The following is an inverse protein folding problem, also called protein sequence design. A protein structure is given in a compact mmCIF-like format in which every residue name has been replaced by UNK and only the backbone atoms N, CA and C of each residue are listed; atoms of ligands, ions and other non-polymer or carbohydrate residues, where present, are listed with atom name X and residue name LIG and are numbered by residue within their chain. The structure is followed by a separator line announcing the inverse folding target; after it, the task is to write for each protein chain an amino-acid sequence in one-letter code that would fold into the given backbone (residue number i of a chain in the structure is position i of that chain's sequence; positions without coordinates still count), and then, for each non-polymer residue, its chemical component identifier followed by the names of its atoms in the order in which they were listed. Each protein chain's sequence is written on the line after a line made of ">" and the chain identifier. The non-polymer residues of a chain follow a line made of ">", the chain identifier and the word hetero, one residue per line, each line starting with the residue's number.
data_IF_910108012591
#
_entry.id   IF_910108012591
#
_cell.length_a   1.000
_cell.length_b   1.000
_cell.length_c   1.000
_cell.angle_alpha   90.00
_cell.angle_beta   90.00
_cell.angle_gamma   90.00
#
_symmetry.space_group_name_H-M   'P 1'
#
loop_
_entity.id
_entity.type
_entity.pdbx_description
1 polymer ?
#
# COMPACT_ATOMS: atom_id res chain seq x y z
N UNK A 1 -43.61 3.36 -0.68
CA UNK A 1 -42.30 4.17 -0.41
C UNK A 1 -41.14 2.98 -0.14
N UNK A 2 -40.56 2.54 -1.01
CA UNK A 2 -39.58 1.13 -1.36
C UNK A 2 -38.54 1.16 -0.39
N UNK A 3 -38.08 0.36 0.18
CA UNK A 3 -36.89 0.37 0.81
C UNK A 3 -36.31 -0.95 -0.11
N UNK A 4 -35.09 -0.91 -0.21
CA UNK A 4 -34.64 -1.97 -0.87
C UNK A 4 -33.17 -2.42 0.08
N UNK A 5 -34.11 -3.67 0.55
CA UNK A 5 -33.01 -4.45 1.09
C UNK A 5 -31.66 -5.30 0.02
N UNK A 6 -30.59 -4.90 0.16
CA UNK A 6 -29.75 -5.59 -0.43
C UNK A 6 -28.98 -6.58 0.10
N UNK A 7 -29.19 -7.95 0.59
CA UNK A 7 -29.37 -9.04 0.73
C UNK A 7 -28.20 -9.80 0.10
N UNK A 8 -26.97 -9.10 -0.35
CA UNK A 8 -25.61 -9.79 -1.12
C UNK A 8 -25.41 -10.98 0.11
N UNK A 9 -26.13 -12.47 -0.41
CA UNK A 9 -25.56 -13.67 0.01
C UNK A 9 -24.69 -13.90 -1.38
N UNK A 10 -23.52 -14.13 -0.82
CA UNK A 10 -23.02 -14.53 -1.96
C UNK A 10 -22.84 -16.35 -1.76
N UNK A 11 -23.14 -16.05 -3.30
CA UNK A 11 -23.69 -17.89 -3.13
C UNK A 11 -21.77 -18.28 -3.37
N UNK A 12 -21.38 -19.53 -3.31
CA UNK A 12 -20.29 -19.89 -3.10
C UNK A 12 -19.68 -20.19 -3.94
N UNK A 13 -19.04 -19.16 -4.64
CA UNK A 13 -18.03 -19.04 -5.78
C UNK A 13 -16.68 -19.61 -5.82
N UNK A 14 -16.47 -20.94 -6.20
CA UNK A 14 -15.11 -20.94 -5.96
C UNK A 14 -14.50 -20.04 -6.69
N UNK A 15 -13.74 -19.11 -6.19
CA UNK A 15 -13.30 -18.33 -6.31
C UNK A 15 -11.72 -18.82 -6.55
N UNK A 16 -10.95 -18.60 -7.62
CA UNK A 16 -9.64 -19.13 -7.95
C UNK A 16 -8.87 -17.64 -8.89
N UNK A 17 -8.06 -16.92 -8.03
CA UNK A 17 -7.32 -15.88 -8.84
C UNK A 17 -5.67 -15.81 -8.86
N UNK A 18 -5.39 -15.72 -9.44
CA UNK A 18 -4.29 -15.06 -10.63
C UNK A 18 -3.47 -14.56 -9.13
N UNK A 19 -2.40 -14.49 -8.79
CA UNK A 19 -1.81 -14.10 -7.40
C UNK A 19 -0.56 -13.76 -8.07
N UNK A 20 0.27 -12.42 -7.61
CA UNK A 20 2.22 -12.84 -7.47
C UNK A 20 2.45 -12.60 -5.94
N UNK A 21 2.99 -14.09 -5.70
CA UNK A 21 3.34 -13.47 -4.32
C UNK A 21 5.55 -13.31 -4.43
N UNK A 22 5.96 -12.80 -3.13
CA UNK A 22 6.90 -12.97 -2.29
C UNK A 22 7.19 -13.63 -1.42
N UNK A 23 8.10 -14.53 -1.91
CA UNK A 23 8.62 -15.78 -0.78
C UNK A 23 9.62 -15.30 0.04
N UNK A 24 9.48 -14.96 1.37
CA UNK A 24 10.92 -14.60 2.26
C UNK A 24 12.18 -15.68 1.48
N UNK A 25 13.31 -15.03 1.71
CA UNK A 25 14.71 -15.43 1.32
C UNK A 25 14.73 -15.34 -0.14
N UNK A 26 13.58 -15.18 -0.89
CA UNK A 26 13.11 -15.51 -2.50
C UNK A 26 13.36 -14.19 -3.13
N UNK A 27 14.35 -13.58 -3.91
CA UNK A 27 14.31 -12.24 -4.48
C UNK A 27 13.13 -11.84 -5.34
N UNK A 28 12.42 -13.26 -6.27
CA UNK A 28 11.87 -12.70 -7.79
C UNK A 28 10.15 -13.00 -6.77
N UNK A 29 9.55 -12.60 -7.31
CA UNK A 29 7.82 -12.81 -7.38
C UNK A 29 7.77 -14.26 -7.76
N UNK A 30 6.65 -14.84 -7.56
CA UNK A 30 6.27 -16.20 -7.92
C UNK A 30 4.75 -15.74 -8.38
N UNK A 31 4.43 -16.08 -9.59
CA UNK A 31 3.10 -16.12 -9.80
C UNK A 31 2.74 -17.62 -9.45
N UNK A 32 1.44 -17.77 -9.16
CA UNK A 32 0.72 -18.98 -8.77
C UNK A 32 -1.22 -18.55 -8.71
N UNK A 33 -1.72 -19.44 -7.44
CA UNK A 33 -3.08 -19.26 -7.96
C UNK A 33 -3.88 -19.33 -6.32
N UNK A 34 -4.36 -18.41 -5.93
CA UNK A 34 -4.88 -18.33 -4.56
C UNK A 34 -6.46 -19.19 -4.89
N UNK A 35 -6.45 -20.43 -4.16
CA UNK A 35 -7.72 -20.88 -4.20
C UNK A 35 -9.15 -20.42 -2.90
N UNK A 36 -9.84 -19.69 -3.00
CA UNK A 36 -10.19 -19.29 -1.62
C UNK A 36 -10.94 -19.96 -0.69
N UNK A 37 -11.81 -20.97 -1.35
CA UNK A 37 -12.32 -21.98 -0.01
C UNK A 37 -11.84 -22.59 0.22
N UNK A 38 -10.30 -23.47 -0.15
CA UNK A 38 -9.95 -24.62 0.37
C UNK A 38 -8.63 -23.19 1.21
N UNK A 39 -8.86 -21.96 1.10
CA UNK A 39 -7.02 -21.33 1.55
C UNK A 39 -5.90 -21.61 1.10
N UNK A 40 -5.78 -22.56 -0.16
CA UNK A 40 -5.06 -22.90 -0.36
C UNK A 40 -3.54 -21.85 -1.65
N UNK A 41 -2.72 -22.49 -2.12
CA UNK A 41 -2.08 -21.55 -3.18
C UNK A 41 -1.23 -22.32 -3.97
N UNK A 42 -1.32 -22.41 -5.03
CA UNK A 42 -0.34 -23.04 -5.75
C UNK A 42 0.39 -22.09 -6.63
N UNK A 43 1.55 -22.63 -6.54
CA UNK A 43 2.89 -22.09 -7.43
C UNK A 43 3.40 -23.24 -7.77
N UNK A 44 4.09 -22.84 -9.21
CA UNK A 44 4.88 -24.06 -9.80
C UNK A 44 4.01 -25.53 -9.80
N UNK A 45 2.53 -25.63 -9.30
CA UNK A 45 2.13 -27.03 -9.46
C UNK A 45 1.82 -27.37 -8.09
N UNK A 46 2.34 -26.61 -7.06
CA UNK A 46 2.54 -27.62 -5.98
C UNK A 46 1.50 -26.63 -4.89
N UNK A 47 0.77 -27.32 -3.83
CA UNK A 47 -0.09 -26.55 -3.29
C UNK A 47 0.71 -26.60 -2.01
N UNK A 48 0.27 -25.13 -1.76
CA UNK A 48 0.39 -25.08 -0.29
C UNK A 48 -0.80 -23.95 0.92
N UNK A 49 -1.02 -25.09 1.89
CA UNK A 49 -2.13 -23.93 2.68
C UNK A 49 -1.27 -22.52 3.20
N UNK A 50 -2.18 -21.45 3.01
CA UNK A 50 -1.82 -20.25 2.50
C UNK A 50 -1.05 -19.50 3.99
N UNK A 51 -1.54 -20.22 5.28
CA UNK A 51 -1.14 -19.68 6.39
C UNK A 51 0.39 -20.76 6.90
N UNK A 52 0.58 -21.60 6.11
CA UNK A 52 1.90 -22.05 5.98
C UNK A 52 3.04 -20.79 4.89
N UNK A 53 2.76 -20.56 4.39
CA UNK A 53 3.65 -19.35 3.57
C UNK A 53 4.55 -18.45 4.44
N UNK A 54 5.38 -18.34 3.99
CA UNK A 54 6.21 -17.24 4.91
C UNK A 54 6.41 -16.48 3.41
N UNK A 55 5.52 -15.27 3.70
CA UNK A 55 5.63 -14.08 2.44
C UNK A 55 6.31 -13.21 2.91
N UNK A 56 7.09 -12.29 2.01
CA UNK A 56 7.76 -11.41 2.49
C UNK A 56 7.04 -10.07 1.40
N UNK A 57 7.59 -8.85 1.68
CA UNK A 57 6.95 -7.58 1.18
C UNK A 57 6.56 -7.69 -0.25
N UNK A 58 5.48 -7.35 -0.96
CA UNK A 58 5.50 -7.59 -2.29
C UNK A 58 5.92 -6.83 -3.20
N UNK A 59 6.97 -6.02 -3.12
CA UNK A 59 7.44 -5.11 -3.71
C UNK A 59 8.47 -5.48 -4.61
N UNK A 60 9.18 -5.35 -5.69
CA UNK A 60 10.42 -4.89 -6.02
C UNK A 60 11.06 -3.72 -6.89
N UNK A 61 10.33 -2.77 -6.24
CA UNK A 61 10.49 -1.28 -6.94
C UNK A 61 10.77 -0.39 -5.71
N UNK A 62 10.58 0.77 -6.28
CA UNK A 62 10.82 2.23 -5.05
C UNK A 62 9.71 2.44 -4.26
N UNK A 63 9.60 2.72 -3.48
CA UNK A 63 8.58 3.59 -2.39
C UNK A 63 8.64 5.14 -3.16
N UNK A 64 7.39 5.87 -3.10
CA UNK A 64 7.40 6.88 -3.08
C UNK A 64 6.07 7.18 -2.29
N UNK A 65 6.54 8.35 -0.93
CA UNK A 65 5.66 8.48 0.28
C UNK A 65 5.29 9.96 -0.28
N UNK A 66 4.14 10.33 0.15
CA UNK A 66 3.30 11.76 0.20
C UNK A 66 3.49 12.84 1.71
N UNK A 67 4.39 13.63 1.69
CA UNK A 67 4.23 14.21 2.84
C UNK A 67 2.63 15.45 2.82
N UNK A 68 2.25 15.60 4.35
CA UNK A 68 0.57 16.49 4.11
C UNK A 68 -0.05 16.41 3.32
N UNK A 69 -0.24 14.61 3.16
CA UNK A 69 -1.40 14.46 2.18
C UNK A 69 -2.53 14.31 3.20
N UNK A 70 -2.76 14.45 4.31
CA UNK A 70 -3.51 13.86 5.16
C UNK A 70 -3.79 15.79 5.99
N UNK A 71 -5.40 15.95 6.22
CA UNK A 71 -5.91 16.93 6.35
C UNK A 71 -5.25 17.45 7.81
N UNK A 72 -4.97 16.73 8.40
CA UNK A 72 -4.98 17.22 10.01
C UNK A 72 -3.34 17.12 10.26
N UNK A 73 -2.43 16.46 9.33
CA UNK A 73 -1.34 16.85 9.39
C UNK A 73 -1.16 18.51 9.23
N UNK A 74 -1.82 18.30 7.75
CA UNK A 74 -1.87 20.03 7.09
C UNK A 74 -2.08 21.20 8.21
N UNK A 75 -3.30 20.73 8.58
CA UNK A 75 -3.99 22.03 9.74
C UNK A 75 -3.13 21.89 10.91
N UNK A 76 -2.14 20.74 11.42
CA UNK A 76 -1.49 20.92 12.34
C UNK A 76 -0.22 22.17 12.38
N UNK A 77 -0.09 21.77 10.74
CA UNK A 77 1.45 22.35 10.26
C UNK A 77 1.39 23.85 9.56
N UNK A 78 -0.29 23.96 9.57
CA UNK A 78 -0.22 25.40 8.56
C UNK A 78 0.34 27.01 8.72
N UNK A 79 0.33 26.95 10.42
CA UNK A 79 1.30 27.95 10.95
C UNK A 79 2.40 28.33 10.37
N UNK A 80 2.87 27.07 11.10
CA UNK A 80 4.51 27.13 10.73
C UNK A 80 5.37 27.15 9.20
N UNK A 81 3.92 27.17 8.15
CA UNK A 81 4.70 26.86 7.05
C UNK A 81 4.80 28.06 6.18
N UNK A 82 4.45 29.41 6.77
CA UNK A 82 4.35 30.65 6.67
C UNK A 82 5.67 31.08 7.04
N UNK A 83 6.35 30.70 7.83
CA UNK A 83 7.98 30.69 8.94
C UNK A 83 8.76 30.33 7.71
N UNK A 84 9.69 31.19 8.25
CA UNK A 84 11.21 30.36 7.76
C UNK A 84 11.60 29.06 8.43
N UNK A 85 11.99 27.99 7.10
CA UNK A 85 12.65 28.22 6.08
C UNK A 85 11.38 28.15 4.46
N UNK A 86 10.30 28.08 4.74
CA UNK A 86 9.40 27.85 4.04
C UNK A 86 8.32 29.22 3.57
N UNK A 87 7.84 30.06 4.50
CA UNK A 87 7.51 31.08 3.93
C UNK A 87 6.35 31.21 3.02
N UNK A 88 5.93 30.39 2.77
CA UNK A 88 4.69 29.49 2.21
C UNK A 88 4.06 28.27 2.07
N UNK A 89 2.82 27.79 2.58
CA UNK A 89 1.80 26.58 1.97
C UNK A 89 2.48 25.51 1.01
N UNK A 90 2.85 24.52 0.78
CA UNK A 90 3.01 23.51 -0.52
C UNK A 90 2.26 23.96 -1.51
N UNK A 91 2.90 24.63 -2.85
CA UNK A 91 1.62 24.47 -4.15
C UNK A 91 1.37 23.28 -4.98
N UNK A 92 2.11 21.79 -4.75
CA UNK A 92 2.31 20.74 -5.19
C UNK A 92 2.32 19.68 -4.26
N UNK A 93 2.29 18.35 -4.35
CA UNK A 93 2.35 17.23 -3.52
C UNK A 93 3.85 17.17 -3.04
N UNK A 94 4.12 17.26 -1.42
CA UNK A 94 5.72 16.88 -1.65
C UNK A 94 5.86 15.33 -1.69
N UNK A 95 6.83 15.38 -2.17
CA UNK A 95 6.86 13.59 -2.14
C UNK A 95 8.54 13.01 -1.88
N UNK A 96 8.54 11.77 -0.83
CA UNK A 96 9.83 11.56 -0.45
C UNK A 96 10.02 10.01 -0.59
N UNK A 97 11.48 9.72 -0.72
CA UNK A 97 11.74 8.30 -1.29
C UNK A 97 11.73 7.89 0.59
N UNK A 98 10.83 6.30 0.17
CA UNK A 98 11.42 5.17 1.54
C UNK A 98 12.54 4.14 0.43
N UNK A 99 13.78 4.31 1.30
CA UNK A 99 15.20 3.37 1.11
C UNK A 99 14.73 1.99 0.90
N UNK A 100 15.41 1.61 0.55
CA UNK A 100 15.19 -0.61 0.48
C UNK A 100 15.33 -0.45 2.00
N UNK A 101 16.59 -0.03 2.76
CA UNK A 101 16.56 -0.70 4.12
C UNK A 101 15.06 -0.41 5.04
N UNK A 102 14.24 0.35 3.95
CA UNK A 102 13.21 0.74 5.02
C UNK A 102 11.71 -0.39 4.90
N UNK A 103 12.03 -1.56 4.22
CA UNK A 103 11.05 -2.32 4.06
C UNK A 103 10.69 -3.53 4.60
N UNK A 104 10.11 -3.61 5.40
CA UNK A 104 9.52 -4.79 6.54
C UNK A 104 8.08 -5.79 5.70
N UNK A 105 8.46 -6.94 6.58
CA UNK A 105 7.20 -7.99 5.71
C UNK A 105 6.56 -7.95 7.11
N UNK A 106 5.26 -8.28 7.03
CA UNK A 106 3.97 -8.64 7.89
C UNK A 106 5.01 -9.48 8.55
N UNK A 107 4.36 -8.94 10.07
CA UNK A 107 4.60 -9.95 11.85
C UNK A 107 5.94 -8.98 11.77
N UNK A 108 7.07 -8.72 11.30
CA UNK A 108 8.18 -8.09 11.48
C UNK A 108 8.35 -7.10 13.05
N UNK A 109 9.06 -7.10 13.64
CA UNK A 109 9.43 -6.39 14.20
C UNK A 109 9.72 -4.69 13.81
N UNK A 110 9.36 -3.34 14.62
CA UNK A 110 9.90 -2.47 14.05
C UNK A 110 10.79 -1.69 15.37
N UNK A 111 12.12 -1.85 15.24
CA UNK A 111 13.12 -1.84 16.51
C UNK A 111 12.86 -0.09 16.75
N UNK A 112 12.69 0.08 17.81
CA UNK A 112 12.86 1.63 18.48
C UNK A 112 14.65 2.32 18.82
N UNK A 113 15.13 3.08 17.37
CA UNK A 113 16.40 4.08 17.34
C UNK A 113 17.09 3.94 19.35
N UNK A 114 18.33 3.74 19.21
CA UNK A 114 18.19 4.43 21.13
C UNK A 114 18.58 5.94 20.88
N UNK A 115 18.40 5.71 21.74
CA UNK A 115 17.86 8.09 22.41
C UNK A 115 16.70 7.93 22.10
N UNK A 116 16.09 7.27 21.97
CA UNK A 116 14.57 7.90 21.30
C UNK A 116 13.48 6.71 22.72
N UNK A 117 12.50 7.58 22.81
CA UNK A 117 11.92 7.06 23.66
C UNK A 117 10.21 6.42 23.20
N UNK A 118 9.96 7.11 21.96
CA UNK A 118 8.43 6.63 21.50
C UNK A 118 8.76 6.58 19.57
N UNK A 119 8.15 5.61 19.13
CA UNK A 119 7.52 6.12 17.18
C UNK A 119 6.31 6.05 16.88
N UNK A 120 6.35 6.94 16.17
CA UNK A 120 4.93 7.33 15.71
C UNK A 120 4.58 6.32 14.40
N UNK A 121 3.20 5.89 14.22
CA UNK A 121 2.92 4.97 13.22
C UNK A 121 2.23 5.85 12.36
N UNK A 122 2.84 6.08 10.92
CA UNK A 122 2.18 6.63 10.08
C UNK A 122 1.59 5.56 9.25
N UNK A 123 0.45 5.68 9.18
CA UNK A 123 -0.50 4.84 8.30
C UNK A 123 -0.72 5.10 7.13
N UNK A 124 -0.67 4.77 5.93
CA UNK A 124 -1.04 4.91 4.38
C UNK A 124 -1.61 3.95 3.89
N UNK A 125 -2.42 4.32 2.48
CA UNK A 125 -2.49 3.56 1.39
C UNK A 125 -1.18 3.31 0.80
N UNK A 126 -1.06 2.33 0.22
CA UNK A 126 0.16 1.87 -0.85
C UNK A 126 -0.76 1.94 -2.14
N UNK A 127 -0.16 2.20 -3.30
CA UNK A 127 -0.74 2.09 -4.46
C UNK A 127 0.74 1.23 -5.86
N UNK A 128 0.43 0.33 -5.86
CA UNK A 128 1.44 -0.95 -6.68
C UNK A 128 0.79 0.15 -8.39
N UNK A 129 1.85 1.12 -8.53
CA UNK A 129 2.17 1.55 -10.32
C UNK A 129 2.72 0.87 -11.39
N UNK A 130 2.03 -0.50 -11.10
CA UNK A 130 2.84 -1.59 -12.12
C UNK A 130 2.66 -1.08 -13.15
N UNK A 131 1.11 -0.99 -13.22
CA UNK A 131 0.08 -0.91 -14.72
C UNK A 131 -0.35 0.78 -14.88
N UNK A 132 0.50 2.09 -14.98
CA UNK A 132 0.01 2.83 -15.31
C UNK A 132 -1.44 3.17 -16.60
N UNK A 133 -2.31 3.19 -16.28
CA UNK A 133 -2.95 3.80 -17.53
C UNK A 133 -2.45 4.70 -17.96
N UNK A 134 -2.47 5.15 -18.87
CA UNK A 134 -2.55 6.50 -19.70
C UNK A 134 -3.62 7.13 -19.49
N UNK A 135 -3.64 8.55 -18.25
CA UNK A 135 -4.54 9.30 -17.87
C UNK A 135 -4.65 10.62 -18.57
N UNK A 136 -5.03 10.50 -19.49
CA UNK A 136 -5.20 12.23 -20.74
C UNK A 136 -6.03 12.91 -19.78
N UNK A 137 -5.13 13.96 -19.63
CA UNK A 137 -5.74 15.39 -18.43
C UNK A 137 -6.03 16.33 -19.58
N UNK A 138 -7.68 16.24 -19.96
CA UNK A 138 -8.38 17.04 -20.77
C UNK A 138 -8.53 18.49 -19.89
N UNK A 139 -7.44 19.49 -20.29
CA UNK A 139 -7.34 20.85 -20.04
C UNK A 139 -9.02 21.37 -20.21
N UNK A 140 -9.96 21.53 -19.54
CA UNK A 140 -10.64 22.26 -19.70
C UNK A 140 -10.36 23.98 -19.17
N UNK A 141 -10.35 24.37 -20.62
CA UNK A 141 -9.83 26.33 -20.61
C UNK A 141 -11.49 26.78 -19.95
N UNK A 142 -11.38 27.01 -19.59
CA UNK A 142 -12.82 28.39 -18.71
C UNK A 142 -11.93 29.68 -18.51
N UNK A 143 -11.92 30.23 -19.55
CA UNK A 143 -10.97 32.00 -19.77
C UNK A 143 -12.36 32.92 -20.35
#
# INVERSE_FOLDING_TARGET
>A
MFTPYFNLKRVGVNLVSNIQVKLKGIKQLKHGQYHQKQQEVTINQQNYAFNQLNLDNPITGQIYGTALNYKGEYEALESEMNEDPYKAPPKAPILYIKPVNTFSSDGMPVPLPKGHDELQVGAALGLDLRHLAHVEQTMNEYG
#
